data_IF_597192023878
#
_entry.id   IF_597192023878
#
_cell.length_a   1.000
_cell.length_b   1.000
_cell.length_c   1.000
_cell.angle_alpha   90.00
_cell.angle_beta   90.00
_cell.angle_gamma   90.00
#
_symmetry.space_group_name_H-M   'P 1'
#
loop_
_entity.id
_entity.type
_entity.pdbx_description
1 polymer ?
#
# COMPACT_ATOMS: atom_id res chain seq x y z
N UNK A 1 -7.11 -8.16 -0.52
CA UNK A 1 -5.94 -8.93 -0.36
C UNK A 1 -5.40 -7.54 1.03
N UNK A 2 -4.41 -8.29 1.80
CA UNK A 2 -4.33 -7.79 2.55
C UNK A 2 -3.23 -6.91 2.27
N UNK A 3 -3.27 -5.29 3.02
CA UNK A 3 -2.61 -4.12 2.53
C UNK A 3 -0.91 -4.39 3.04
N UNK A 4 -0.52 -5.15 4.01
CA UNK A 4 0.84 -5.25 4.22
C UNK A 4 1.70 -6.03 2.59
N UNK A 5 0.91 -6.96 2.07
CA UNK A 5 1.39 -7.51 1.24
C UNK A 5 0.35 -6.98 -0.50
N UNK A 6 0.04 -5.96 -0.44
CA UNK A 6 -0.02 -5.06 -1.16
C UNK A 6 0.84 -4.04 -1.25
N UNK A 7 1.07 -3.13 -0.10
CA UNK A 7 2.55 -2.68 -0.54
C UNK A 7 3.89 -3.06 -0.58
N UNK A 8 3.98 -4.32 -0.33
CA UNK A 8 4.96 -5.47 -0.64
C UNK A 8 5.18 -5.40 -2.30
N UNK A 9 4.23 -5.67 -2.94
CA UNK A 9 4.05 -6.22 -4.30
C UNK A 9 3.56 -5.46 -5.05
N UNK A 10 3.13 -4.01 -4.80
CA UNK A 10 3.43 -2.94 -5.27
C UNK A 10 5.00 -1.98 -5.45
N UNK A 11 5.49 -2.64 -4.26
CA UNK A 11 7.12 -2.27 -4.13
C UNK A 11 6.73 -0.70 -3.38
N UNK A 12 5.71 0.06 -3.07
CA UNK A 12 6.01 0.94 -2.15
C UNK A 12 6.86 0.51 -0.95
N UNK A 13 6.58 -0.58 -0.44
CA UNK A 13 7.42 -1.14 0.54
C UNK A 13 8.21 -2.32 0.53
N UNK A 14 9.90 -2.31 0.61
CA UNK A 14 10.33 -3.59 0.03
C UNK A 14 9.83 -4.73 0.88
N UNK A 15 9.72 -4.24 1.75
CA UNK A 15 10.06 -5.67 2.97
C UNK A 15 8.31 -5.81 3.48
N UNK A 16 7.79 -7.03 3.67
CA UNK A 16 6.51 -7.22 4.43
C UNK A 16 6.41 -6.73 6.17
N UNK A 17 7.70 -7.46 6.47
CA UNK A 17 7.70 -6.61 7.59
C UNK A 17 8.05 -5.21 8.04
N UNK A 18 8.51 -4.53 7.03
CA UNK A 18 8.10 -3.03 7.09
C UNK A 18 6.80 -2.20 6.97
N UNK A 19 6.49 -3.39 6.32
CA UNK A 19 4.91 -2.64 5.76
C UNK A 19 3.69 -3.31 7.09
N UNK A 20 4.01 -4.17 7.69
CA UNK A 20 3.25 -4.31 9.17
C UNK A 20 3.50 -3.17 9.88
N UNK A 21 5.12 -2.57 10.55
CA UNK A 21 5.66 -1.96 10.88
C UNK A 21 5.17 -1.01 10.90
N UNK A 22 4.72 0.15 9.68
CA UNK A 22 4.23 1.08 9.09
C UNK A 22 2.96 1.13 9.19
N UNK A 23 1.92 -0.10 9.00
CA UNK A 23 0.45 -0.19 9.29
C UNK A 23 0.40 0.25 11.15
N UNK A 24 1.32 -0.22 11.99
CA UNK A 24 1.48 -0.45 13.18
C UNK A 24 1.56 0.80 13.69
N UNK A 25 2.51 1.67 13.37
CA UNK A 25 2.73 3.09 14.04
C UNK A 25 1.96 3.77 12.90
N UNK A 26 1.03 3.76 12.45
CA UNK A 26 -0.47 4.12 12.03
C UNK A 26 0.50 5.48 10.66
N UNK A 27 1.15 5.05 10.41
CA UNK A 27 1.79 5.85 9.05
C UNK A 27 1.14 5.38 7.78
N UNK A 28 0.56 4.33 7.43
CA UNK A 28 -0.20 3.88 6.74
C UNK A 28 -1.76 3.99 6.83
N UNK A 29 -2.41 5.18 6.23
CA UNK A 29 -3.91 5.59 6.09
C UNK A 29 -4.11 4.87 4.56
N UNK A 30 -5.97 4.49 4.55
CA UNK A 30 -6.56 4.03 3.37
C UNK A 30 -8.09 4.78 3.71
N UNK A 31 -8.11 5.89 2.91
CA UNK A 31 -9.54 6.48 2.34
C UNK A 31 -9.40 7.48 3.63
N UNK A 32 -8.34 8.00 3.89
CA UNK A 32 -7.80 9.58 4.74
C UNK A 32 -8.09 8.65 6.62
N UNK A 33 -7.95 7.16 6.56
CA UNK A 33 -8.19 6.71 8.20
C UNK A 33 -6.99 5.43 8.24
N UNK A 34 -6.32 5.24 9.34
CA UNK A 34 -5.10 4.56 9.43
C UNK A 34 -5.35 3.09 9.32
N UNK A 35 -5.36 2.77 8.99
CA UNK A 35 -5.45 1.00 8.35
C UNK A 35 -4.41 0.00 8.90
N UNK A 36 -5.32 -0.85 9.45
CA UNK A 36 -4.30 -2.02 10.04
C UNK A 36 -3.56 -2.61 9.16
N UNK A 37 -2.39 -3.63 9.24
CA UNK A 37 -2.14 -4.21 8.00
C UNK A 37 -2.69 -5.09 7.27
N UNK A 38 -3.64 -6.16 8.49
CA UNK A 38 -4.57 -7.04 8.30
C UNK A 38 -5.76 -6.06 6.88
N UNK A 39 -5.74 -4.79 6.89
CA UNK A 39 -6.97 -4.61 5.76
C UNK A 39 -7.18 -5.31 4.96
N UNK A 40 -8.42 -5.39 4.18
CA UNK A 40 -8.18 -5.39 2.81
C UNK A 40 -8.57 -4.58 1.85
N UNK A 41 -7.64 -4.44 1.06
CA UNK A 41 -7.33 -3.76 -0.07
C UNK A 41 -8.38 -4.09 -1.61
N UNK A 42 -8.77 -3.31 -1.48
CA UNK A 42 -10.07 -2.83 -2.77
C UNK A 42 -9.42 -1.58 -3.83
N UNK A 43 -10.07 -1.98 -4.99
CA UNK A 43 -9.80 -1.01 -6.07
C UNK A 43 -10.58 0.17 -5.63
N UNK A 44 -9.75 1.28 -6.49
CA UNK A 44 -10.50 2.41 -5.74
C UNK A 44 -9.93 2.86 -4.48
N UNK A 45 -9.22 1.99 -3.46
CA UNK A 45 -8.98 2.68 -2.19
C UNK A 45 -7.99 3.68 -2.49
N UNK A 46 -7.72 4.83 -1.22
CA UNK A 46 -6.90 5.88 -1.89
C UNK A 46 -6.01 5.37 -0.58
N UNK A 47 -4.79 4.78 -0.62
CA UNK A 47 -3.50 5.11 0.55
C UNK A 47 -2.75 5.95 0.52
N UNK A 48 -2.17 6.68 1.66
CA UNK A 48 -1.32 7.28 2.25
C UNK A 48 -0.12 7.01 2.73
N UNK A 49 0.66 6.68 2.48
CA UNK A 49 2.21 6.36 3.12
C UNK A 49 2.98 7.69 3.65
N UNK A 50 3.16 7.56 4.98
CA UNK A 50 3.74 9.00 6.01
C UNK A 50 5.29 8.26 6.10
N UNK A 51 5.48 7.76 5.35
CA UNK A 51 7.28 7.19 5.80
C UNK A 51 8.31 8.25 5.20
N UNK A 52 8.91 9.04 5.79
CA UNK A 52 9.64 10.14 5.18
C UNK A 52 10.03 11.24 5.59
N UNK A 53 10.49 12.07 4.42
CA UNK A 53 10.25 13.26 3.82
C UNK A 53 8.90 14.34 3.69
N UNK A 54 8.35 13.06 2.83
CA UNK A 54 6.91 13.99 2.16
C UNK A 54 5.58 12.64 2.05
N UNK A 55 4.63 12.57 2.38
CA UNK A 55 3.39 11.60 2.28
C UNK A 55 3.11 11.24 0.40
N UNK A 56 3.25 9.83 0.66
CA UNK A 56 2.63 9.42 -0.75
C UNK A 56 1.07 8.68 -0.37
N UNK A 57 1.08 9.46 -1.89
CA UNK A 57 -0.64 9.23 -1.65
C UNK A 57 -0.54 8.30 -3.54
N UNK A 58 -1.41 7.46 -3.33
CA UNK A 58 -1.54 6.63 -4.53
C UNK A 58 -3.25 6.31 -3.95
N UNK A 59 -3.80 5.66 -5.63
CA UNK A 59 -4.87 4.90 -5.63
C UNK A 59 -4.39 3.78 -6.22
N UNK A 60 -5.50 2.73 -5.46
CA UNK A 60 -5.41 1.16 -6.13
C UNK A 60 -6.00 1.20 -7.55
N UNK A 61 -5.49 0.90 -8.53
CA UNK A 61 -5.93 0.52 -9.91
C UNK A 61 -6.16 -1.34 -10.00
N UNK A 62 -5.41 -1.98 -9.39
CA UNK A 62 -5.71 -3.29 -9.79
C UNK A 62 -5.12 -4.00 -8.07
N UNK A 63 -5.87 -4.91 -8.18
CA UNK A 63 -5.40 -5.70 -6.68
C UNK A 63 -5.29 -7.15 -7.14
N UNK A 64 -4.24 -7.81 -7.51
CA UNK A 64 -4.25 -9.25 -7.72
C UNK A 64 -3.16 -10.03 -6.95
N UNK A 65 -2.86 -11.54 -6.53
CA UNK A 65 -2.20 -12.12 -5.92
C UNK A 65 -0.52 -12.02 -6.27
N UNK A 66 -0.77 -12.34 -7.31
CA UNK A 66 1.05 -12.22 -7.93
C UNK A 66 1.30 -11.40 -9.14
N UNK A 67 2.26 -10.35 -9.03
CA UNK A 67 2.46 -9.33 -10.12
C UNK A 67 4.15 -9.89 -10.39
N UNK A 68 4.67 -9.72 -11.59
CA UNK A 68 5.81 -9.68 -12.00
C UNK A 68 6.70 -8.34 -11.43
N UNK A 69 7.98 -8.10 -11.72
CA UNK A 69 8.34 -6.98 -11.87
C UNK A 69 7.74 -5.97 -12.28
N UNK A 70 7.32 -6.18 -13.81
CA UNK A 70 7.02 -4.73 -14.47
C UNK A 70 5.64 -4.30 -14.33
N UNK A 71 5.07 -5.35 -13.61
CA UNK A 71 3.69 -5.07 -13.77
C UNK A 71 3.07 -4.62 -12.15
N UNK A 72 4.01 -4.21 -11.67
CA UNK A 72 3.82 -3.50 -10.01
C UNK A 72 3.19 -2.36 -10.20
N UNK A 73 3.70 -1.43 -11.15
CA UNK A 73 3.44 0.00 -11.32
C UNK A 73 1.90 -0.09 -12.07
N UNK A 74 1.44 -1.25 -12.50
CA UNK A 74 0.11 -1.05 -12.87
C UNK A 74 -0.59 -1.37 -12.29
N UNK A 75 -0.39 -1.00 -10.80
CA UNK A 75 -1.44 -1.54 -9.10
C UNK A 75 -1.99 -0.10 -8.84
N UNK A 76 -1.27 0.49 -9.07
CA UNK A 76 -1.34 2.00 -8.51
C UNK A 76 -1.40 2.80 -9.12
N UNK A 77 -2.09 4.31 -8.94
CA UNK A 77 -1.52 5.42 -9.31
C UNK A 77 -1.29 6.65 -8.56
N UNK A 78 0.11 7.48 -8.82
CA UNK A 78 0.15 8.43 -8.54
C UNK A 78 -0.78 9.80 -7.76
N UNK A 79 -1.15 10.22 -6.46
CA UNK A 79 -2.23 11.48 -6.57
C UNK A 79 -1.73 12.64 -6.23
#
# INVERSE_FOLDING_TARGET
MRLDKFLKISRLIKRRTVANEACDAEKVSVNGKPARASYDVKVGDEIEINMGKSPLKIRVLKVVEVVGKDGASDLYEVV
#
